data_IF_319139364767
#
_entry.id   IF_319139364767
#
_cell.length_a   1.000
_cell.length_b   1.000
_cell.length_c   1.000
_cell.angle_alpha   90.00
_cell.angle_beta   90.00
_cell.angle_gamma   90.00
#
_symmetry.space_group_name_H-M   'P 1'
#
loop_
_entity.id
_entity.type
_entity.pdbx_description
1 polymer ?
#
# COMPACT_ATOMS: atom_id res chain seq x y z
N UNK A 1 -0.78 -14.66 1.16
CA UNK A 1 -1.45 -13.94 0.62
C UNK A 1 -1.42 -12.97 -0.23
N UNK A 2 -0.55 -11.57 -0.13
CA UNK A 2 0.06 -11.35 -1.24
C UNK A 2 0.98 -12.58 -2.12
N UNK A 3 0.69 -12.34 -3.61
CA UNK A 3 1.65 -13.08 -4.40
C UNK A 3 2.89 -12.34 -5.14
N UNK A 4 3.59 -12.97 -6.14
CA UNK A 4 4.87 -11.96 -6.55
C UNK A 4 5.08 -12.94 -7.92
N UNK A 5 5.25 -12.19 -8.88
CA UNK A 5 6.39 -13.21 -10.29
C UNK A 5 7.60 -12.28 -10.15
N UNK A 6 8.43 -13.21 -10.84
CA UNK A 6 9.72 -12.94 -11.14
C UNK A 6 9.81 -11.81 -11.87
N UNK A 7 10.68 -10.72 -11.85
CA UNK A 7 10.96 -9.55 -12.21
C UNK A 7 11.83 -9.73 -13.07
N UNK A 8 11.89 -9.29 -14.85
CA UNK A 8 12.53 -10.39 -15.61
C UNK A 8 13.22 -9.26 -16.30
N UNK A 9 13.46 -7.99 -16.17
CA UNK A 9 14.17 -6.81 -15.78
C UNK A 9 15.04 -6.53 -14.97
N UNK A 10 15.49 -7.64 -14.31
CA UNK A 10 15.88 -6.95 -12.77
C UNK A 10 17.69 -6.39 -13.25
N UNK A 11 17.91 -5.82 -14.69
CA UNK A 11 19.07 -5.25 -14.52
C UNK A 11 18.75 -3.97 -14.48
N UNK A 12 17.71 -3.67 -14.84
CA UNK A 12 17.89 -2.07 -14.54
C UNK A 12 16.90 -1.75 -13.79
N UNK A 13 16.85 -0.26 -13.01
CA UNK A 13 15.84 0.28 -12.42
C UNK A 13 14.68 0.95 -13.35
N UNK A 14 13.50 0.25 -13.03
CA UNK A 14 12.19 0.89 -13.56
C UNK A 14 11.66 1.29 -12.07
N UNK A 15 10.43 2.41 -12.52
CA UNK A 15 9.34 2.69 -11.52
C UNK A 15 7.82 2.07 -12.03
N UNK A 16 7.53 1.41 -11.00
CA UNK A 16 5.90 0.90 -11.21
C UNK A 16 5.31 1.76 -9.96
N UNK A 17 3.99 2.16 -10.93
CA UNK A 17 3.02 2.72 -10.09
C UNK A 17 1.93 2.25 -10.04
N UNK A 18 1.41 1.71 -8.58
CA UNK A 18 -0.10 0.92 -8.78
C UNK A 18 -1.04 2.19 -7.55
N UNK A 19 -2.25 2.49 -8.29
CA UNK A 19 -3.40 3.34 -7.99
C UNK A 19 -4.50 2.72 -7.47
N UNK A 20 -4.74 2.89 -6.33
CA UNK A 20 -6.13 2.21 -5.74
C UNK A 20 -6.82 2.90 -5.44
N UNK A 21 -7.96 3.21 -6.08
CA UNK A 21 -8.75 4.82 -5.44
C UNK A 21 -9.65 4.09 -4.64
N UNK A 22 -9.85 2.83 -4.46
CA UNK A 22 -11.73 2.18 -3.91
C UNK A 22 -10.81 1.43 -2.05
N UNK A 23 -9.98 2.17 -1.50
CA UNK A 23 -9.43 1.44 -0.50
C UNK A 23 -10.75 2.29 0.49
N UNK A 24 -10.95 0.97 1.34
CA UNK A 24 -11.41 1.45 2.78
C UNK A 24 -11.31 0.75 3.82
N UNK A 25 -11.37 1.01 4.91
CA UNK A 25 -11.56 0.75 6.27
C UNK A 25 -12.42 0.98 7.31
N UNK A 26 -12.28 0.54 8.70
CA UNK A 26 -13.08 1.44 9.52
C UNK A 26 -12.79 2.55 10.39
N UNK A 27 -13.25 3.40 10.60
CA UNK A 27 -12.54 4.31 12.05
C UNK A 27 -12.56 3.50 13.03
N UNK A 28 -11.89 3.44 13.95
CA UNK A 28 -12.13 2.74 15.34
C UNK A 28 -12.44 3.54 16.08
N UNK A 29 -12.56 4.66 16.37
CA UNK A 29 -13.73 5.15 17.28
C UNK A 29 -15.26 5.30 17.05
N UNK A 30 -15.75 5.52 15.60
CA UNK A 30 -16.54 5.60 15.28
C UNK A 30 -17.52 4.49 14.64
N UNK A 31 -16.61 3.60 13.71
CA UNK A 31 -17.34 2.30 13.31
C UNK A 31 -17.74 2.71 11.81
N UNK A 32 -17.54 3.53 11.77
CA UNK A 32 -17.71 4.48 9.99
C UNK A 32 -17.16 3.78 8.93
N UNK A 33 -17.03 3.95 7.57
CA UNK A 33 -16.47 3.72 6.69
C UNK A 33 -15.76 4.36 6.81
N UNK A 34 -13.98 4.63 6.20
CA UNK A 34 -13.11 5.13 5.86
C UNK A 34 -12.72 5.15 4.39
N UNK A 35 -12.77 6.05 3.62
CA UNK A 35 -12.41 5.67 2.34
C UNK A 35 -11.07 6.56 1.53
N UNK A 36 -10.45 5.55 0.82
CA UNK A 36 -8.82 6.37 0.21
C UNK A 36 -8.64 6.00 -1.28
N UNK A 37 -7.63 6.45 -1.18
CA UNK A 37 -6.93 6.33 -2.47
C UNK A 37 -5.48 6.01 -2.22
N UNK A 38 -5.04 4.50 -2.24
CA UNK A 38 -3.62 4.27 -2.13
C UNK A 38 -2.85 4.43 -3.26
N UNK A 39 -1.70 4.65 -3.22
CA UNK A 39 -0.82 4.92 -4.48
C UNK A 39 0.89 4.35 -4.13
N UNK A 40 1.00 3.25 -4.83
CA UNK A 40 1.77 2.97 -4.87
C UNK A 40 2.72 2.67 -5.72
N UNK A 41 4.41 3.37 -5.07
CA UNK A 41 5.78 3.70 -6.05
C UNK A 41 7.08 3.07 -6.06
N UNK A 42 6.92 2.15 -6.81
CA UNK A 42 8.63 0.74 -5.90
C UNK A 42 9.44 1.02 -7.20
N UNK A 43 10.46 0.30 -7.18
CA UNK A 43 11.46 -0.42 -7.67
C UNK A 43 12.05 -1.47 -7.39
N UNK A 44 11.15 -2.51 -8.40
CA UNK A 44 11.26 -3.96 -7.93
C UNK A 44 12.82 -4.36 -8.31
N UNK A 45 13.53 -5.19 -7.46
CA UNK A 45 14.29 -6.31 -7.35
C UNK A 45 14.14 -7.52 -8.15
N UNK A 46 13.80 -8.07 -7.10
CA UNK A 46 13.75 -10.27 -7.80
C UNK A 46 12.24 -10.04 -8.32
N UNK A 47 11.40 -9.59 -7.68
CA UNK A 47 10.31 -9.66 -7.60
C UNK A 47 8.93 -8.46 -7.85
N UNK A 48 7.90 -9.02 -8.81
CA UNK A 48 6.69 -7.62 -8.42
C UNK A 48 5.45 -8.92 -8.17
N UNK A 49 4.57 -7.88 -7.69
CA UNK A 49 3.53 -7.87 -7.10
C UNK A 49 2.18 -7.91 -7.99
N UNK A 50 1.86 -9.48 -7.32
CA UNK A 50 0.79 -9.83 -8.33
C UNK A 50 -0.95 -9.01 -8.33
N UNK A 51 -1.30 -8.34 -8.86
CA UNK A 51 -2.14 -7.44 -8.50
C UNK A 51 -4.04 -7.99 -8.25
N UNK A 52 -3.88 -8.95 -8.68
CA UNK A 52 -5.23 -9.52 -7.63
C UNK A 52 -4.86 -9.91 -6.67
N UNK A 53 -3.99 -10.71 -6.30
CA UNK A 53 -3.56 -10.78 -4.91
C UNK A 53 -3.62 -9.55 -3.78
N UNK A 54 -3.15 -8.63 -4.76
CA UNK A 54 -3.19 -7.15 -3.66
C UNK A 54 -4.50 -6.46 -3.62
N UNK A 55 -5.24 -6.66 -4.75
CA UNK A 55 -6.95 -6.17 -4.38
C UNK A 55 -7.30 -7.31 -3.10
N UNK A 56 -7.22 -8.43 -3.09
CA UNK A 56 -7.76 -9.34 -2.29
C UNK A 56 -7.05 -8.77 -1.01
N UNK A 57 -5.91 -8.73 -0.42
CA UNK A 57 -4.86 -8.42 0.47
C UNK A 57 -5.71 -7.28 0.93
N UNK A 58 -5.78 -6.03 0.51
CA UNK A 58 -6.37 -4.77 0.32
C UNK A 58 -7.88 -4.70 0.89
N UNK A 59 -8.18 -5.85 0.18
CA UNK A 59 -9.89 -6.00 0.56
C UNK A 59 -10.67 -6.80 1.97
N UNK A 60 -8.99 -6.81 2.64
CA UNK A 60 -9.08 -8.33 4.29
C UNK A 60 -9.61 -6.25 4.88
N UNK A 61 -9.20 -5.46 4.64
CA UNK A 61 -9.45 -4.27 5.63
C UNK A 61 -10.54 -3.74 5.61
N UNK A 62 -11.34 -3.44 4.74
CA UNK A 62 -12.45 -3.09 4.86
C UNK A 62 -13.60 -3.09 6.01
N UNK A 63 -13.45 -4.26 6.99
CA UNK A 63 -14.38 -4.07 8.11
C UNK A 63 -13.25 -3.84 9.22
N UNK A 64 -12.18 -3.48 8.94
CA UNK A 64 -11.05 -3.45 10.05
C UNK A 64 -11.11 -2.27 10.48
N UNK A 65 -11.12 -2.05 12.14
CA UNK A 65 -10.72 -0.69 12.77
C UNK A 65 -10.11 -0.23 12.57
N UNK A 66 -8.94 0.64 12.09
CA UNK A 66 -7.58 1.03 12.60
C UNK A 66 -7.60 2.23 12.06
N UNK A 67 -6.45 3.00 12.47
CA UNK A 67 -5.77 4.32 12.35
C UNK A 67 -5.22 4.35 11.16
N UNK A 68 -5.47 5.56 10.35
CA UNK A 68 -4.70 6.46 8.95
C UNK A 68 -3.22 5.22 9.12
N UNK A 69 -2.50 5.99 9.96
CA UNK A 69 -1.25 6.20 10.40
C UNK A 69 -0.74 4.58 10.38
N UNK A 70 -1.52 3.89 11.27
CA UNK A 70 -1.36 2.23 11.50
C UNK A 70 -1.41 1.39 10.30
N UNK A 71 -2.69 1.71 9.78
CA UNK A 71 -2.46 1.22 8.79
C UNK A 71 -1.73 1.04 7.49
N UNK A 72 -1.03 2.62 6.85
CA UNK A 72 -0.61 2.28 5.99
C UNK A 72 0.91 1.79 5.80
N UNK A 73 1.43 2.03 7.36
CA UNK A 73 2.69 1.61 7.68
C UNK A 73 2.71 0.26 7.45
N UNK A 74 1.48 -1.11 8.22
CA UNK A 74 1.38 -2.27 8.24
C UNK A 74 1.79 -2.47 6.77
N UNK A 75 0.65 -1.39 5.79
CA UNK A 75 0.42 -2.15 4.38
C UNK A 75 2.28 -1.70 3.56
N UNK A 76 2.92 -1.08 3.93
CA UNK A 76 4.04 -0.47 3.83
C UNK A 76 5.09 -2.02 4.03
N UNK A 77 4.95 -2.32 4.99
CA UNK A 77 5.86 -3.87 6.06
C UNK A 77 5.51 -4.74 5.06
N UNK A 78 4.48 -5.22 4.87
CA UNK A 78 3.86 -6.54 4.27
C UNK A 78 4.21 -6.45 2.96
N UNK A 79 4.51 -5.14 2.33
CA UNK A 79 4.72 -5.35 0.75
C UNK A 79 6.20 -5.15 0.68
N UNK A 80 6.86 -4.42 1.97
CA UNK A 80 8.75 -4.24 1.70
C UNK A 80 8.76 -6.27 2.01
N UNK A 81 7.95 -6.54 3.22
CA UNK A 81 8.31 -8.07 3.57
C UNK A 81 8.23 -8.63 2.23
N UNK A 82 7.08 -9.03 1.52
CA UNK A 82 6.94 -9.62 0.34
C UNK A 82 7.93 -9.57 -1.13
N UNK A 83 8.24 -8.40 -1.08
CA UNK A 83 8.65 -7.86 -2.25
C UNK A 83 10.21 -7.90 -2.34
N UNK A 84 10.99 -7.23 -1.29
CA UNK A 84 12.00 -6.82 -1.12
C UNK A 84 12.49 -5.92 -2.09
N UNK A 85 11.97 -4.93 -2.23
CA UNK A 85 12.28 -3.98 -3.61
C UNK A 85 13.43 -3.22 -3.65
N UNK A 86 13.71 -2.35 -4.00
CA UNK A 86 15.02 -1.64 -4.30
C UNK A 86 14.48 -0.58 -3.66
N UNK A 87 13.37 0.17 -3.90
CA UNK A 87 12.25 1.41 -3.04
C UNK A 87 11.38 0.85 -3.06
N UNK A 88 10.16 1.75 -2.35
CA UNK A 88 9.09 1.86 -2.37
C UNK A 88 8.42 3.04 -1.11
N UNK A 89 7.89 3.70 -1.98
CA UNK A 89 6.44 4.47 -1.30
C UNK A 89 5.20 4.58 -1.49
N UNK A 90 4.89 4.70 -0.52
CA UNK A 90 3.31 4.65 -0.39
C UNK A 90 2.84 5.75 0.23
N UNK A 91 1.77 6.26 -0.51
CA UNK A 91 1.08 7.37 -0.06
C UNK A 91 -0.35 6.86 -0.10
N UNK A 92 -0.69 6.93 1.33
CA UNK A 92 -2.30 6.81 1.64
C UNK A 92 -3.22 8.03 1.54
N UNK A 93 -4.27 8.70 0.70
CA UNK A 93 -5.07 10.01 0.47
C UNK A 93 -6.43 9.20 1.05
N UNK A 94 -6.80 10.48 2.40
CA UNK A 94 -7.83 9.74 2.57
C UNK A 94 -9.21 10.57 2.39
N UNK A 95 -10.02 10.24 2.53
CA UNK A 95 -11.23 11.15 1.94
C UNK A 95 -11.69 12.25 2.91
N UNK A 96 -11.64 13.73 2.95
CA UNK A 96 -11.80 14.43 3.88
C UNK A 96 -13.10 14.09 5.06
N UNK A 97 -13.07 14.56 6.21
CA UNK A 97 -13.83 14.08 7.23
C UNK A 97 -14.01 15.16 8.13
N UNK A 98 -15.50 15.62 8.11
CA UNK A 98 -15.59 16.86 8.96
C UNK A 98 -14.40 18.04 8.77
N UNK A 99 -14.10 18.13 7.46
CA UNK A 99 -13.08 19.32 6.70
C UNK A 99 -11.80 18.83 7.14
N UNK A 100 -11.34 17.81 7.44
CA UNK A 100 -10.34 17.49 7.46
C UNK A 100 -9.78 16.56 6.48
N UNK A 101 -8.86 16.61 5.51
CA UNK A 101 -8.10 15.93 4.85
C UNK A 101 -6.82 14.87 5.69
N UNK A 102 -6.18 13.99 5.34
CA UNK A 102 -5.17 12.90 5.72
C UNK A 102 -4.62 12.70 5.16
N UNK A 103 -3.03 13.00 4.77
CA UNK A 103 -2.75 11.93 3.73
C UNK A 103 -1.15 11.71 4.48
N UNK A 104 -0.95 10.21 4.34
CA UNK A 104 0.02 9.56 5.21
C UNK A 104 0.60 8.79 4.18
N UNK A 105 2.03 9.58 3.87
CA UNK A 105 3.52 9.05 3.38
C UNK A 105 4.30 8.28 3.84
N UNK A 106 4.48 7.29 3.84
CA UNK A 106 5.92 6.22 4.02
C UNK A 106 6.92 5.66 2.69
N UNK A 107 8.06 5.63 3.29
CA UNK A 107 8.74 4.74 2.23
C UNK A 107 9.65 4.10 2.46
N UNK A 108 10.26 2.98 2.03
CA UNK A 108 11.43 1.81 2.44
C UNK A 108 12.61 2.02 1.65
N UNK A 109 14.17 1.72 2.03
CA UNK A 109 14.69 1.75 0.69
C UNK A 109 15.54 0.47 1.14
N UNK A 110 16.15 0.16 -0.10
CA UNK A 110 17.02 -1.33 0.48
C UNK A 110 18.23 -0.98 0.37
N UNK A 111 18.79 -1.13 1.55
CA UNK A 111 20.49 -1.25 1.73
C UNK A 111 21.30 -2.33 1.14
N UNK A 112 22.40 -1.54 -0.01
CA UNK A 112 23.24 -1.88 -0.74
C UNK A 112 24.24 -1.36 0.03
#
# INVERSE_FOLDING_TARGET
MLETFENSFSHRDYLIEIICPEFTSVCPKTGQPDFGTLTFQYIPDKLCVELKSLKLYLQQFRNQGIFYEDITNRILDDLVNTLQPRWIKLVASFTPRGGISTNVVVEWQMQR
#
